data_IF_488944682740
#
_entry.id   IF_488944682740
#
_cell.length_a   1.000
_cell.length_b   1.000
_cell.length_c   1.000
_cell.angle_alpha   90.00
_cell.angle_beta   90.00
_cell.angle_gamma   90.00
#
_symmetry.space_group_name_H-M   'P 1'
#
loop_
_entity.id
_entity.type
_entity.pdbx_description
1 polymer ?
#
# COMPACT_ATOMS: atom_id res chain seq x y z
N UNK A 1 20.58 19.59 7.23
CA UNK A 1 20.37 19.17 6.00
C UNK A 1 18.95 18.57 6.09
N UNK A 2 18.00 19.52 5.54
CA UNK A 2 16.72 19.47 5.78
C UNK A 2 16.50 18.64 4.36
N UNK A 3 16.28 17.37 4.76
CA UNK A 3 15.06 16.48 3.37
C UNK A 3 13.90 16.98 3.59
N UNK A 4 13.40 17.88 2.77
CA UNK A 4 12.16 18.56 2.88
C UNK A 4 10.64 17.87 2.23
N UNK A 5 11.51 16.77 1.51
CA UNK A 5 10.68 16.39 0.34
C UNK A 5 11.04 15.00 -0.25
N UNK A 6 10.27 13.83 1.10
CA UNK A 6 10.36 12.42 0.99
C UNK A 6 9.29 12.71 -0.31
N UNK A 7 10.17 11.90 -1.42
CA UNK A 7 9.22 11.46 -3.17
C UNK A 7 8.76 9.97 -2.42
N UNK A 8 7.81 9.54 -2.82
CA UNK A 8 7.15 7.97 -2.87
C UNK A 8 6.71 8.04 -3.84
N UNK A 9 7.46 6.97 -4.73
CA UNK A 9 7.08 6.49 -5.51
C UNK A 9 5.98 5.73 -5.99
N UNK A 10 5.48 5.38 -6.96
CA UNK A 10 3.82 5.60 -6.91
C UNK A 10 3.64 4.30 -8.38
N UNK A 11 2.67 3.91 -8.32
CA UNK A 11 2.43 3.15 -9.77
C UNK A 11 0.61 3.05 -9.96
N UNK A 12 0.26 2.73 -11.07
CA UNK A 12 -0.87 2.48 -11.55
C UNK A 12 -1.64 1.24 -10.56
N UNK A 13 -3.22 1.06 -10.56
CA UNK A 13 -3.56 -0.23 -10.84
C UNK A 13 -3.52 -1.33 -11.86
N UNK A 14 -2.90 -1.05 -12.97
CA UNK A 14 -2.72 -1.86 -14.35
C UNK A 14 -1.29 -2.22 -13.37
N UNK A 15 -0.25 -1.02 -13.43
CA UNK A 15 1.12 -1.76 -12.94
C UNK A 15 0.76 -2.62 -11.77
N UNK A 16 0.40 -2.51 -11.10
CA UNK A 16 0.32 -3.49 -9.59
C UNK A 16 -0.42 -4.81 -10.31
N UNK A 17 -1.13 -4.81 -11.04
CA UNK A 17 -1.93 -5.87 -11.33
C UNK A 17 -0.90 -7.21 -12.23
N UNK A 18 0.09 -6.35 -13.01
CA UNK A 18 1.07 -7.15 -13.42
C UNK A 18 1.98 -7.69 -12.54
N UNK A 19 2.23 -7.04 -11.50
CA UNK A 19 3.25 -7.07 -10.34
C UNK A 19 2.67 -8.47 -9.62
N UNK A 20 1.00 -8.28 -9.54
CA UNK A 20 0.87 -9.76 -8.59
C UNK A 20 1.31 -10.73 -9.63
N UNK A 21 1.72 -11.42 -10.28
CA UNK A 21 1.90 -12.58 -11.14
C UNK A 21 3.34 -12.87 -10.43
N UNK A 22 3.98 -11.93 -9.64
CA UNK A 22 4.89 -12.31 -8.70
C UNK A 22 4.74 -12.47 -6.98
N UNK A 23 5.09 -12.88 -6.21
CA UNK A 23 4.65 -13.25 -5.02
C UNK A 23 5.45 -11.33 -4.63
N UNK A 24 4.74 -10.53 -4.32
CA UNK A 24 4.65 -8.93 -3.99
C UNK A 24 4.57 -9.02 -2.28
N UNK A 25 4.49 -7.95 -1.34
CA UNK A 25 4.44 -7.17 -0.39
C UNK A 25 3.07 -6.16 -0.79
N UNK A 26 2.00 -6.40 -0.36
CA UNK A 26 0.89 -5.91 -0.91
C UNK A 26 0.35 -5.42 0.73
N UNK A 27 0.45 -4.12 1.07
CA UNK A 27 -0.84 -3.63 2.17
C UNK A 27 -1.72 -3.04 1.54
N UNK A 28 -2.67 -3.34 2.85
CA UNK A 28 -4.70 -2.63 2.37
C UNK A 28 -4.45 -1.72 3.45
N UNK A 29 -4.44 -0.42 3.49
CA UNK A 29 -4.70 0.20 4.48
C UNK A 29 -6.10 1.26 4.98
N UNK A 30 -7.03 0.43 3.88
CA UNK A 30 -8.73 0.22 4.69
C UNK A 30 -8.71 0.38 5.72
N UNK A 31 -9.81 0.12 6.36
CA UNK A 31 -10.82 -0.41 7.62
C UNK A 31 -10.64 -1.83 7.32
N UNK A 32 -10.32 -2.37 8.64
CA UNK A 32 -10.77 -4.45 8.50
C UNK A 32 -12.32 -4.38 7.48
N UNK A 33 -13.09 -3.72 7.79
CA UNK A 33 -14.74 -3.95 7.26
C UNK A 33 -14.76 -4.20 6.00
N UNK A 34 -14.03 -2.69 5.30
CA UNK A 34 -13.40 -2.14 3.91
C UNK A 34 -12.85 -3.62 2.92
N UNK A 35 -11.92 -4.07 4.04
CA UNK A 35 -10.98 -5.30 3.69
C UNK A 35 -12.29 -6.30 3.56
N UNK A 36 -12.46 -6.56 4.38
CA UNK A 36 -13.46 -8.01 4.47
C UNK A 36 -14.83 -7.86 3.38
N UNK A 37 -15.62 -6.63 3.11
CA UNK A 37 -16.18 -6.64 2.01
C UNK A 37 -15.40 -6.86 0.46
N UNK A 38 -14.28 -6.65 0.66
CA UNK A 38 -13.52 -7.28 -1.03
C UNK A 38 -12.10 -6.75 -0.82
N UNK A 39 -10.94 -7.69 -1.35
CA UNK A 39 -10.03 -7.20 -1.08
C UNK A 39 -9.30 -7.66 -2.23
N UNK A 40 -7.88 -7.19 -2.88
CA UNK A 40 -6.84 -7.98 -3.62
C UNK A 40 -6.21 -9.12 -2.59
N UNK A 41 -6.50 -10.02 -3.98
CA UNK A 41 -5.81 -11.28 -3.51
C UNK A 41 -4.47 -11.24 -2.56
N UNK A 42 -3.74 -12.16 -1.32
CA UNK A 42 -2.10 -12.35 -0.78
C UNK A 42 -2.28 -10.34 -0.53
N UNK A 43 -3.18 -9.29 -0.71
CA UNK A 43 -2.89 -8.25 0.87
C UNK A 43 -3.24 -8.51 1.75
N UNK A 44 -2.64 -7.64 2.52
CA UNK A 44 -2.29 -8.43 4.07
C UNK A 44 -3.16 -6.57 4.48
N UNK A 45 -3.91 -6.86 5.48
CA UNK A 45 -4.92 -5.80 5.69
C UNK A 45 -3.78 -5.17 6.98
N UNK A 46 -3.54 -3.93 7.09
CA UNK A 46 -2.99 -2.90 8.39
C UNK A 46 -3.58 -1.81 8.36
N UNK A 47 -4.77 -1.27 8.80
CA UNK A 47 -5.00 -0.38 8.96
C UNK A 47 -4.68 1.13 8.86
N UNK A 48 -4.94 2.12 8.58
CA UNK A 48 -3.87 3.43 8.44
C UNK A 48 -3.32 4.05 10.02
N UNK A 49 -4.23 3.55 10.84
CA UNK A 49 -4.06 3.53 12.55
C UNK A 49 -2.92 3.20 12.70
N UNK A 50 -2.80 1.90 12.62
CA UNK A 50 -1.68 0.78 12.91
C UNK A 50 -0.76 1.43 12.25
N UNK A 51 -0.47 1.64 10.97
CA UNK A 51 0.89 1.72 10.26
C UNK A 51 1.92 2.29 11.14
N UNK A 52 1.52 2.73 12.11
CA UNK A 52 2.33 3.66 12.83
C UNK A 52 3.35 2.57 13.84
N UNK A 53 2.83 1.43 14.23
CA UNK A 53 3.06 0.58 15.55
C UNK A 53 3.92 -0.40 14.18
N UNK A 54 3.47 -0.78 12.63
CA UNK A 54 3.50 -1.57 12.06
C UNK A 54 5.27 -1.51 11.87
N UNK A 55 5.62 -2.73 11.99
CA UNK A 55 7.21 -3.47 11.54
C UNK A 55 7.22 -4.08 10.66
N UNK A 56 6.93 -4.47 9.39
CA UNK A 56 7.57 -5.43 8.69
C UNK A 56 9.00 -6.15 9.07
N UNK A 57 8.72 -6.84 9.00
CA UNK A 57 10.42 -8.29 9.41
C UNK A 57 11.08 -8.34 8.03
N UNK A 58 10.25 -7.78 6.31
CA UNK A 58 11.16 -8.25 5.07
C UNK A 58 11.68 -7.02 4.79
N UNK A 59 12.68 -6.99 4.01
CA UNK A 59 13.44 -6.02 3.37
C UNK A 59 12.58 -5.52 2.06
N UNK A 60 12.00 -6.06 1.35
CA UNK A 60 11.11 -6.63 0.27
C UNK A 60 10.55 -5.47 0.10
N UNK A 61 10.30 -4.24 -1.59
CA UNK A 61 9.38 -3.38 -1.58
C UNK A 61 7.70 -3.70 -0.76
N UNK A 62 7.39 -2.63 -0.37
CA UNK A 62 5.89 -2.66 0.30
C UNK A 62 5.44 -1.95 -0.85
N UNK A 63 4.26 -2.11 -1.38
CA UNK A 63 3.31 -1.87 -2.12
C UNK A 63 1.96 -1.34 -1.10
N UNK A 64 1.27 -0.04 -1.22
CA UNK A 64 0.53 0.14 -0.40
C UNK A 64 -0.76 0.98 -1.34
N UNK A 65 -1.77 0.20 -0.79
CA UNK A 65 -3.39 0.02 -1.35
C UNK A 65 -4.47 0.70 0.23
N UNK A 66 -4.83 1.84 -0.71
CA UNK A 66 -6.32 1.86 0.13
C UNK A 66 -7.54 1.95 -0.80
N UNK A 67 -8.50 3.02 -0.45
CA UNK A 67 -10.23 3.01 -1.13
C UNK A 67 -9.31 3.88 -2.27
N UNK A 68 -8.74 5.20 -1.94
CA UNK A 68 -8.87 6.71 -3.51
C UNK A 68 -7.41 6.77 -3.72
N UNK A 69 -6.36 5.84 -2.61
CA UNK A 69 -5.02 6.63 -3.01
C UNK A 69 -4.35 7.73 -1.85
N UNK A 70 -5.12 8.05 -1.14
CA UNK A 70 -4.61 9.42 -0.04
C UNK A 70 -4.22 8.74 1.19
N UNK A 71 -5.16 7.46 1.88
CA UNK A 71 -4.99 6.79 2.71
C UNK A 71 -3.43 6.13 2.59
N UNK A 72 -3.13 5.63 1.60
CA UNK A 72 -1.83 4.87 0.92
C UNK A 72 -0.55 5.69 0.91
N UNK A 73 -1.07 7.17 0.45
CA UNK A 73 0.41 7.93 0.47
C UNK A 73 0.36 8.53 1.89
N UNK A 74 -0.17 8.41 2.91
CA UNK A 74 -0.21 8.53 4.23
C UNK A 74 0.76 7.62 4.77
N UNK A 75 0.37 5.93 4.37
CA UNK A 75 1.19 5.39 5.06
C UNK A 75 2.39 4.64 4.20
N UNK A 76 2.28 5.37 3.27
CA UNK A 76 3.59 5.25 2.38
C UNK A 76 4.79 6.45 2.93
N UNK A 77 4.38 7.34 3.27
CA UNK A 77 5.22 8.56 4.27
C UNK A 77 5.95 8.11 5.74
N UNK A 78 4.73 7.22 6.11
CA UNK A 78 5.32 6.90 7.65
C UNK A 78 6.30 5.76 7.23
N UNK A 79 5.91 4.74 6.48
CA UNK A 79 6.87 4.09 6.50
C UNK A 79 8.22 3.79 6.04
N UNK A 80 8.19 4.91 4.79
CA UNK A 80 9.42 5.63 3.87
C UNK A 80 10.23 6.36 4.93
N UNK A 81 9.83 7.20 6.13
CA UNK A 81 10.27 7.63 7.26
C UNK A 81 11.41 6.28 8.38
N UNK A 82 10.34 5.26 8.57
CA UNK A 82 11.16 4.56 8.90
C UNK A 82 12.00 3.56 8.47
N UNK A 83 12.46 3.89 6.68
CA UNK A 83 13.51 3.31 6.50
C UNK A 83 13.62 2.87 5.14
N UNK A 84 11.74 1.86 5.19
CA UNK A 84 11.52 0.92 4.30
C UNK A 84 11.26 1.19 2.82
N UNK A 85 11.61 0.69 1.74
CA UNK A 85 10.77 0.49 0.43
C UNK A 85 9.47 0.69 0.31
N UNK A 86 9.40 1.48 -0.31
CA UNK A 86 7.77 1.48 -0.32
C UNK A 86 7.19 2.35 -1.93
N UNK A 87 6.03 1.40 -2.53
CA UNK A 87 5.81 2.13 -3.46
C UNK A 87 4.03 2.15 -3.12
N UNK A 88 3.62 3.23 -3.60
CA UNK A 88 1.97 3.95 -3.02
C UNK A 88 1.13 3.54 -4.55
N UNK A 89 0.01 3.01 -4.64
CA UNK A 89 -0.49 2.72 -5.37
C UNK A 89 -1.84 3.63 -5.97
N UNK A 90 -1.78 4.22 -6.95
CA UNK A 90 -2.64 5.32 -7.52
C UNK A 90 -4.01 5.11 -7.86
N UNK A 91 -4.76 5.80 -7.32
CA UNK A 91 -6.20 5.06 -7.18
C UNK A 91 -6.92 4.25 -6.74
N UNK A 92 -6.22 3.72 -6.20
CA UNK A 92 -6.76 3.06 -4.73
C UNK A 92 -7.29 1.82 -5.49
N UNK A 93 -7.99 1.40 -4.56
CA UNK A 93 -9.35 0.21 -5.16
C UNK A 93 -10.36 0.70 -5.81
N UNK A 94 -10.78 2.17 -5.67
CA UNK A 94 -11.73 2.78 -6.62
C UNK A 94 -11.14 2.40 -8.03
N UNK A 95 -10.32 2.15 -8.63
CA UNK A 95 -9.65 2.20 -9.72
C UNK A 95 -8.97 0.59 -9.96
N UNK A 96 -9.43 -0.36 -8.92
CA UNK A 96 -9.04 -1.37 -9.23
C UNK A 96 -9.65 -1.84 -10.13
N UNK A 97 -9.74 -2.58 -10.51
CA UNK A 97 -10.49 -3.66 -11.86
C UNK A 97 -10.52 -4.92 -11.51
N UNK A 98 -9.21 -5.27 -11.17
CA UNK A 98 -8.75 -6.74 -11.23
C UNK A 98 -9.56 -7.42 -10.09
N UNK A 99 -9.47 -8.78 -10.00
CA UNK A 99 -10.50 -10.32 -8.68
C UNK A 99 -10.00 -9.22 -7.65
N UNK A 100 -11.01 -9.34 -6.73
CA UNK A 100 -11.41 -9.09 -5.26
C UNK A 100 -11.97 -10.50 -5.04
N UNK A 101 -11.47 -10.45 -3.88
CA UNK A 101 -11.76 -11.90 -2.87
C UNK A 101 -12.27 -11.55 -1.53
#
# INVERSE_FOLDING_TARGET
MFHLFTKIDSISTSELEAKLREPIQLLDVRTPTEFHRGHIKNAKNVPLSEIGSYAPTTKETLYVICHSGVRSKLAAKKLKKKGYNVINVRGGMSAWTGKVI
#
